data_IF_397941946897
#
_entry.id   IF_397941946897
#
_cell.length_a   1.000
_cell.length_b   1.000
_cell.length_c   1.000
_cell.angle_alpha   90.00
_cell.angle_beta   90.00
_cell.angle_gamma   90.00
#
_symmetry.space_group_name_H-M   'P 1'
#
loop_
_entity.id
_entity.type
_entity.pdbx_description
1 polymer ?
#
# COMPACT_ATOMS: atom_id res chain seq x y z
N UNK A 1 -14.03 -27.58 11.96
CA UNK A 1 -12.57 -27.23 12.18
C UNK A 1 -12.54 -26.10 10.92
N UNK A 2 -13.00 -24.76 11.29
CA UNK A 2 -13.21 -23.97 10.56
C UNK A 2 -12.60 -22.30 11.31
N UNK A 3 -12.12 -22.82 12.59
CA UNK A 3 -12.38 -21.50 13.47
C UNK A 3 -10.51 -21.27 13.67
N UNK A 4 -9.67 -21.92 12.61
CA UNK A 4 -7.94 -21.91 12.95
C UNK A 4 -7.35 -21.16 11.91
N UNK A 5 -8.54 -20.98 11.21
CA UNK A 5 -7.60 -19.81 10.07
C UNK A 5 -7.97 -18.32 10.25
N UNK A 6 -8.44 -17.66 11.36
CA UNK A 6 -8.40 -16.21 12.27
C UNK A 6 -7.22 -15.81 12.91
N UNK A 7 -6.08 -17.65 13.03
CA UNK A 7 -4.87 -17.31 13.62
C UNK A 7 -3.74 -16.53 13.23
N UNK A 8 -4.09 -16.69 11.83
CA UNK A 8 -2.78 -16.78 10.93
C UNK A 8 -2.10 -15.20 10.88
N UNK A 9 -3.51 -13.83 11.53
CA UNK A 9 -2.93 -12.75 10.92
C UNK A 9 -2.30 -12.27 12.12
N UNK A 10 -2.18 -12.90 13.41
CA UNK A 10 -1.33 -12.71 14.94
C UNK A 10 0.25 -12.26 14.22
N UNK A 11 0.36 -11.09 13.85
CA UNK A 11 1.83 -10.44 14.71
C UNK A 11 3.03 -11.28 14.35
N UNK A 12 3.91 -10.46 13.48
CA UNK A 12 5.68 -10.24 13.71
C UNK A 12 5.24 -9.35 15.28
N UNK A 13 5.95 -9.75 16.09
CA UNK A 13 6.67 -8.89 17.49
C UNK A 13 7.32 -7.80 16.87
N UNK A 14 6.58 -7.08 16.30
CA UNK A 14 7.42 -5.38 15.90
C UNK A 14 6.58 -4.01 16.97
N UNK A 15 7.25 -3.03 17.42
CA UNK A 15 7.53 -2.01 18.06
C UNK A 15 5.99 -1.86 18.00
N UNK A 16 4.87 -1.84 18.93
CA UNK A 16 3.71 -1.49 18.97
C UNK A 16 3.11 0.11 18.70
N UNK A 17 4.47 0.77 19.28
CA UNK A 17 4.57 1.99 19.06
C UNK A 17 4.89 2.88 17.49
N UNK A 18 5.42 1.80 17.20
CA UNK A 18 5.62 2.12 15.34
C UNK A 18 4.06 3.07 14.80
N UNK A 19 4.43 3.79 14.00
CA UNK A 19 3.36 4.91 13.25
C UNK A 19 2.97 3.83 11.99
N UNK A 20 3.44 2.94 11.57
CA UNK A 20 2.72 1.93 10.78
C UNK A 20 2.23 0.58 10.96
N UNK A 21 2.72 0.48 12.29
CA UNK A 21 2.01 -0.79 12.80
C UNK A 21 0.25 -0.28 13.61
N UNK A 22 0.57 1.40 13.96
CA UNK A 22 -0.54 1.91 14.49
C UNK A 22 -1.83 1.73 13.38
N UNK A 23 -1.08 2.60 11.96
CA UNK A 23 -1.56 2.08 10.84
C UNK A 23 -2.15 0.89 10.12
N UNK A 24 -1.25 -0.78 10.68
CA UNK A 24 -1.96 -1.77 10.57
C UNK A 24 -3.42 -2.06 11.32
N UNK A 25 -3.39 -1.60 12.86
CA UNK A 25 -4.52 -1.73 13.80
C UNK A 25 -5.78 -0.70 13.80
N UNK A 26 -5.28 0.65 12.72
CA UNK A 26 -6.38 1.05 12.14
C UNK A 26 -7.07 0.49 10.84
N UNK A 27 -8.50 0.13 10.86
CA UNK A 27 -8.80 0.50 9.52
C UNK A 27 -8.56 1.64 8.60
N UNK A 28 -8.09 0.97 7.27
CA UNK A 28 -7.41 1.32 6.38
C UNK A 28 -8.69 2.94 6.15
N UNK A 29 -9.93 2.45 5.94
CA UNK A 29 -11.12 3.74 5.82
C UNK A 29 -10.55 5.08 6.92
N UNK A 30 -10.02 5.22 7.83
CA UNK A 30 -10.26 6.10 9.00
C UNK A 30 -8.48 6.89 8.54
N UNK A 31 -7.49 6.03 7.97
CA UNK A 31 -5.92 7.07 7.41
C UNK A 31 -6.44 7.68 5.84
N UNK A 32 -6.05 8.72 6.05
CA UNK A 32 -6.09 9.81 4.68
C UNK A 32 -6.22 9.04 3.64
N UNK A 33 -6.42 8.83 2.26
CA UNK A 33 -6.89 8.05 1.20
C UNK A 33 -5.66 7.56 0.62
N UNK A 34 -4.53 9.02 0.36
CA UNK A 34 -3.06 9.00 -0.32
C UNK A 34 -2.13 7.93 0.52
N UNK A 35 -2.42 8.22 2.29
CA UNK A 35 -1.31 7.24 3.17
C UNK A 35 -2.04 5.71 3.12
N UNK A 36 -2.88 5.42 2.93
CA UNK A 36 -3.49 4.10 2.55
C UNK A 36 -3.25 3.08 1.59
N UNK A 37 -2.81 4.15 0.97
CA UNK A 37 -2.92 4.04 -1.06
C UNK A 37 -1.03 3.57 -1.22
N UNK A 38 -0.62 4.39 -0.72
CA UNK A 38 0.88 4.06 -0.65
C UNK A 38 0.95 2.67 0.20
N UNK A 39 0.62 2.34 0.94
CA UNK A 39 0.73 1.33 2.59
C UNK A 39 0.26 0.12 1.71
N UNK A 40 -0.73 0.13 0.68
CA UNK A 40 -1.45 -0.78 0.16
C UNK A 40 -0.13 -1.26 -0.95
N UNK A 41 -0.44 -0.61 -1.66
CA UNK A 41 1.22 -0.72 -2.64
C UNK A 41 2.51 -1.39 -2.17
N UNK A 42 3.30 -0.51 -0.47
CA UNK A 42 4.12 -1.36 -0.35
C UNK A 42 3.66 -2.69 -0.25
N UNK A 43 2.56 -2.96 0.59
CA UNK A 43 2.14 -4.70 0.61
C UNK A 43 2.15 -5.54 -0.48
N UNK A 44 1.66 -5.11 -1.49
CA UNK A 44 1.55 -6.48 -2.43
C UNK A 44 2.64 -6.11 -2.97
N UNK A 45 3.55 -4.77 -3.87
CA UNK A 45 4.15 -4.89 -4.66
C UNK A 45 5.94 -5.53 -4.05
N UNK A 46 5.87 -4.93 -2.71
CA UNK A 46 7.44 -5.48 -2.39
C UNK A 46 7.26 -6.83 -1.27
N UNK A 47 8.88 -7.32 -1.25
CA UNK A 47 8.96 -8.49 -0.34
C UNK A 47 8.66 -8.00 1.19
N UNK A 48 8.49 -8.88 2.34
CA UNK A 48 7.83 -7.80 3.64
C UNK A 48 9.32 -7.32 4.20
N UNK A 49 10.57 -7.78 3.44
CA UNK A 49 12.16 -7.21 4.26
C UNK A 49 12.26 -5.84 3.82
N UNK A 50 11.51 -5.63 2.56
CA UNK A 50 11.70 -3.91 2.10
C UNK A 50 10.58 -3.20 2.65
N UNK A 51 9.21 -4.04 2.79
CA UNK A 51 8.17 -3.15 3.43
C UNK A 51 8.74 -2.74 5.06
N UNK A 52 9.56 -3.67 5.78
CA UNK A 52 10.10 -3.60 6.98
C UNK A 52 10.93 -2.35 7.09
N UNK A 53 12.05 -2.56 6.03
CA UNK A 53 12.95 -1.60 6.30
C UNK A 53 12.42 0.05 5.97
N UNK A 54 11.74 0.05 5.00
CA UNK A 54 10.94 1.28 4.70
C UNK A 54 10.32 2.23 5.98
N UNK A 55 9.52 0.96 6.28
CA UNK A 55 8.85 1.18 7.83
C UNK A 55 9.72 1.79 8.88
N UNK A 56 10.64 0.77 9.27
CA UNK A 56 12.19 1.14 9.72
C UNK A 56 12.36 3.01 9.89
N UNK A 57 12.95 3.35 8.71
CA UNK A 57 13.19 4.79 8.50
C UNK A 57 12.30 5.70 8.41
N UNK A 58 10.71 5.10 7.92
CA UNK A 58 9.71 6.23 8.34
C UNK A 58 9.05 6.28 9.94
N UNK A 59 9.67 5.66 10.95
CA UNK A 59 9.55 5.29 12.37
C UNK A 59 10.44 6.03 12.48
N UNK A 60 11.86 6.02 12.25
CA UNK A 60 13.11 7.12 12.73
C UNK A 60 12.61 8.62 12.75
N UNK A 61 12.10 8.70 11.19
CA UNK A 61 11.63 9.90 10.47
C UNK A 61 10.36 11.09 11.52
N UNK A 62 9.36 9.75 11.74
CA UNK A 62 8.28 10.08 12.89
C UNK A 62 8.79 10.85 14.11
N UNK A 63 9.73 10.19 14.89
CA UNK A 63 10.23 11.05 16.04
C UNK A 63 10.98 12.07 15.75
N UNK A 64 11.48 12.57 14.53
CA UNK A 64 11.92 13.76 14.69
C UNK A 64 10.26 14.74 14.13
N UNK A 65 9.55 14.10 13.05
CA UNK A 65 8.11 15.25 12.95
C UNK A 65 7.22 14.11 13.05
N UNK A 66 6.35 14.26 14.28
CA UNK A 66 5.16 13.44 14.19
C UNK A 66 3.66 13.73 13.54
N UNK A 67 4.13 14.72 12.72
CA UNK A 67 2.78 14.97 11.89
C UNK A 67 3.10 14.08 10.46
N UNK A 68 4.31 13.67 10.13
CA UNK A 68 4.82 13.19 8.65
C UNK A 68 4.05 11.89 8.43
N UNK A 69 2.93 11.90 7.34
CA UNK A 69 2.42 11.08 6.92
C UNK A 69 3.48 9.86 5.58
N UNK A 70 2.43 8.79 5.95
CA UNK A 70 3.60 7.56 5.05
C UNK A 70 3.82 8.32 3.15
N UNK A 71 2.84 9.31 2.73
CA UNK A 71 2.63 9.05 1.90
C UNK A 71 3.52 10.64 1.58
N UNK A 72 3.79 11.44 2.51
CA UNK A 72 4.58 12.34 2.33
C UNK A 72 6.15 12.00 2.39
N UNK A 73 6.50 11.12 3.21
CA UNK A 73 7.77 10.33 2.99
C UNK A 73 8.16 9.30 2.19
N UNK A 74 7.25 9.24 1.56
CA UNK A 74 7.61 7.93 0.25
C UNK A 74 7.71 9.09 -0.55
N UNK A 75 6.80 10.18 -0.81
CA UNK A 75 7.13 11.48 -2.08
C UNK A 75 8.82 11.24 -1.66
N UNK A 76 8.82 12.07 -0.65
CA UNK A 76 10.46 12.71 -0.13
C UNK A 76 11.53 11.43 -0.69
N UNK A 77 11.41 10.64 0.02
CA UNK A 77 12.46 9.74 0.55
C UNK A 77 12.39 8.76 -1.17
N UNK A 78 11.41 8.59 -1.58
CA UNK A 78 11.25 7.18 -2.43
C UNK A 78 10.53 7.56 -3.43
N UNK A 79 11.14 8.68 -4.59
CA UNK A 79 10.29 9.47 -4.97
C UNK A 79 9.90 8.34 -6.53
N UNK A 80 10.51 7.06 -6.75
CA UNK A 80 10.24 6.38 -7.88
C UNK A 80 9.57 4.93 -7.75
N UNK A 81 9.61 4.86 -6.23
CA UNK A 81 9.40 3.07 -5.56
C UNK A 81 8.11 3.14 -6.40
N UNK A 82 7.15 3.30 -6.73
CA UNK A 82 5.81 3.05 -7.46
C UNK A 82 5.59 3.32 -8.91
N UNK A 83 6.74 3.42 -9.47
CA UNK A 83 7.11 3.85 -11.00
C UNK A 83 6.96 2.39 -11.79
N UNK A 84 6.10 2.43 -12.74
CA UNK A 84 6.09 1.60 -13.56
C UNK A 84 6.48 1.86 -14.86
N UNK A 85 6.54 1.14 -15.86
CA UNK A 85 6.94 1.40 -17.41
C UNK A 85 6.59 2.03 -18.06
N UNK A 86 4.75 2.76 -17.78
CA UNK A 86 3.79 3.29 -18.96
C UNK A 86 3.01 4.54 -17.51
N UNK A 87 3.39 4.33 -15.89
CA UNK A 87 2.54 5.23 -15.15
C UNK A 87 4.28 5.64 -14.03
N UNK A 88 3.80 7.00 -14.03
CA UNK A 88 4.79 7.44 -13.16
C UNK A 88 4.17 7.42 -11.14
N UNK A 89 5.13 7.76 -10.22
CA UNK A 89 4.35 7.11 -8.88
C UNK A 89 2.81 8.09 -8.61
N UNK A 90 3.29 9.20 -8.79
CA UNK A 90 1.66 9.84 -9.09
C UNK A 90 0.64 10.11 -9.32
N UNK A 91 0.51 9.53 -10.52
CA UNK A 91 -0.43 8.44 -11.27
C UNK A 91 -0.72 7.66 -10.85
N UNK A 92 -0.05 6.88 -10.32
CA UNK A 92 -0.40 5.04 -9.63
C UNK A 92 -1.03 5.67 -8.35
N UNK A 93 -0.26 6.37 -7.38
CA UNK A 93 -0.61 6.49 -5.98
C UNK A 93 -2.05 7.68 -6.26
N UNK A 94 -2.61 8.27 -7.07
CA UNK A 94 -3.82 8.87 -7.45
C UNK A 94 -4.85 7.81 -8.32
N UNK A 95 -4.62 7.21 -9.03
CA UNK A 95 -5.81 6.13 -9.37
C UNK A 95 -5.99 4.96 -8.51
N UNK A 96 -4.57 5.00 -7.64
CA UNK A 96 -5.25 3.70 -6.35
C UNK A 96 -5.70 4.09 -5.14
N UNK A 97 -5.95 5.85 -5.41
CA UNK A 97 -6.91 6.48 -3.76
C UNK A 97 -7.79 6.73 -4.86
N UNK A 98 -8.31 7.13 -5.97
CA UNK A 98 -9.30 7.64 -6.42
C UNK A 98 -10.23 6.45 -6.54
N UNK A 99 -9.66 5.08 -6.70
CA UNK A 99 -10.57 3.70 -6.79
C UNK A 99 -10.97 3.05 -5.13
N UNK A 100 -9.98 3.29 -4.50
CA UNK A 100 -10.07 3.40 -3.21
C UNK A 100 -11.28 4.07 -2.32
N UNK A 101 -11.52 5.00 -2.86
CA UNK A 101 -12.25 5.89 -2.01
C UNK A 101 -14.11 5.56 -2.86
N UNK A 102 -14.00 5.68 -3.94
CA UNK A 102 -15.17 4.67 -4.07
C UNK A 102 -15.25 3.52 -4.27
N UNK A 103 -14.64 2.61 -3.90
CA UNK A 103 -14.57 1.08 -3.10
C UNK A 103 -15.38 0.91 -2.04
N UNK A 104 -16.79 0.19 -2.39
CA UNK A 104 -17.47 -0.12 -0.99
C UNK A 104 -17.01 -1.31 -0.29
N UNK A 105 -15.95 -2.04 -1.06
CA UNK A 105 -15.95 -3.57 -0.43
C UNK A 105 -14.26 -4.12 -0.92
N UNK A 106 -13.88 -5.48 -0.52
CA UNK A 106 -12.95 -6.09 -0.60
C UNK A 106 -12.39 -5.87 -2.25
N UNK A 107 -13.37 -6.41 -2.98
CA UNK A 107 -13.11 -6.50 -4.67
C UNK A 107 -11.53 -5.40 -4.98
N UNK A 108 -11.43 -4.34 -4.58
CA UNK A 108 -10.45 -3.42 -4.67
C UNK A 108 -9.21 -4.14 -4.46
N UNK A 109 -8.67 -4.25 -3.10
CA UNK A 109 -8.08 -4.79 -2.58
C UNK A 109 -7.61 -6.61 -3.51
N UNK A 110 -8.22 -7.48 -3.76
CA UNK A 110 -8.93 -8.38 -4.48
C UNK A 110 -7.86 -8.42 -5.75
N UNK A 111 -8.33 -7.36 -6.52
CA UNK A 111 -7.87 -6.89 -8.02
C UNK A 111 -6.52 -6.65 -8.22
N UNK A 112 -6.26 -5.63 -7.02
CA UNK A 112 -4.80 -5.21 -6.99
C UNK A 112 -3.87 -6.47 -6.41
N UNK A 113 -4.06 -7.52 -5.28
CA UNK A 113 -3.14 -8.38 -5.24
C UNK A 113 -3.60 -9.72 -6.28
N UNK A 114 -4.55 -9.83 -7.11
CA UNK A 114 -4.43 -10.88 -8.45
C UNK A 114 -3.88 -9.87 -9.14
N UNK A 115 -3.30 -8.63 -9.35
CA UNK A 115 -2.72 -8.40 -10.79
C UNK A 115 -1.58 -8.55 -10.61
N UNK A 116 -0.59 -8.20 -9.22
CA UNK A 116 0.19 -8.31 -8.93
C UNK A 116 1.10 -10.07 -9.19
N UNK A 117 0.48 -10.95 -9.20
CA UNK A 117 0.19 -12.41 -9.54
C UNK A 117 1.76 -12.81 -9.18
N UNK A 118 2.41 -13.52 -9.93
CA UNK A 118 3.98 -14.17 -9.23
C UNK A 118 5.13 -13.67 -10.32
N UNK A 119 4.55 -12.54 -10.37
CA UNK A 119 5.74 -11.93 -11.69
C UNK A 119 6.72 -11.14 -10.61
N UNK A 120 8.02 -11.30 -11.09
CA UNK A 120 9.35 -10.95 -10.82
C UNK A 120 9.55 -9.39 -10.80
N UNK A 121 8.79 -8.84 -12.02
CA UNK A 121 9.60 -7.41 -12.13
C UNK A 121 8.39 -6.51 -11.69
N UNK A 122 9.19 -5.65 -10.68
CA UNK A 122 7.72 -5.05 -9.80
C UNK A 122 7.53 -3.81 -10.24
N UNK A 123 8.35 -3.28 -11.79
CA UNK A 123 8.10 -1.76 -12.56
C UNK A 123 6.48 -2.33 -13.32
N UNK A 124 6.40 -3.93 -13.92
CA UNK A 124 5.50 -4.30 -14.83
C UNK A 124 4.18 -4.76 -13.73
N UNK A 125 4.91 -4.89 -12.75
CA UNK A 125 3.47 -5.24 -11.52
C UNK A 125 2.88 -3.81 -11.13
N UNK A 126 3.18 -3.00 -11.32
CA UNK A 126 2.93 -1.62 -11.00
C UNK A 126 1.75 -1.36 -11.37
N UNK A 127 2.25 -1.51 -13.62
CA UNK A 127 1.82 -1.35 -14.40
C UNK A 127 0.38 -2.29 -14.68
N UNK A 128 0.59 -3.52 -14.18
CA UNK A 128 -0.18 -4.23 -14.36
C UNK A 128 -1.73 -4.27 -13.11
N UNK A 129 -0.75 -3.74 -11.90
CA UNK A 129 -1.92 -3.22 -11.19
C UNK A 129 -3.10 -2.09 -11.55
N UNK A 130 -2.33 -1.10 -12.18
CA UNK A 130 -2.69 0.07 -13.03
C UNK A 130 -3.68 0.08 -13.60
N UNK A 131 -3.75 -1.13 -14.60
CA UNK A 131 -4.63 -1.23 -15.99
C UNK A 131 -5.51 -1.84 -15.36
N UNK A 132 -5.27 -3.03 -14.12
CA UNK A 132 -6.37 -4.37 -13.36
C UNK A 132 -7.29 -3.04 -13.00
N UNK A 133 -6.83 -2.09 -12.08
CA UNK A 133 -7.75 -1.02 -10.93
C UNK A 133 -9.18 -0.23 -11.85
N UNK A 134 -8.34 0.54 -13.38
CA UNK A 134 -8.80 0.85 -14.80
C UNK A 134 -10.02 0.46 -14.72
N UNK A 135 -9.84 -0.92 -15.20
CA UNK A 135 -10.64 -2.14 -16.39
C UNK A 135 -11.49 -2.02 -15.38
N UNK A 136 -11.51 -2.72 -14.05
CA UNK A 136 -12.75 -2.64 -13.15
C UNK A 136 -13.23 -1.73 -12.74
N UNK A 137 -12.87 -0.65 -12.26
CA UNK A 137 -13.53 0.67 -11.91
C UNK A 137 -13.30 1.61 -13.03
N UNK A 138 -13.62 1.31 -14.47
CA UNK A 138 -13.58 2.06 -15.74
C UNK A 138 -14.44 3.46 -15.47
N UNK A 139 -15.41 3.79 -14.13
CA UNK A 139 -16.37 5.04 -14.29
C UNK A 139 -15.91 5.59 -13.91
N UNK A 140 -14.63 6.01 -13.29
CA UNK A 140 -14.01 6.77 -12.46
C UNK A 140 -12.55 7.12 -13.38
N UNK A 141 -12.50 7.20 -14.83
CA UNK A 141 -11.44 7.43 -15.83
C UNK A 141 -12.37 7.87 -16.85
#
# INVERSE_FOLDING_TARGET
>A
MSALLFLLLIVPLTDKNSPMFRMQGMPWWELPVGTSSCFLLLRILYPRSEENHIKEEFEAECKKNIYLTLDQFINWRYPHLFDGYRYNQAQVIATVAACLSAASDLKFAKTMYKAVGRNKDTKNSVDEVVDAIRREYSSLF
#
